data_IF_837001008286
#
_entry.id   IF_837001008286
#
_cell.length_a   1.000
_cell.length_b   1.000
_cell.length_c   1.000
_cell.angle_alpha   90.00
_cell.angle_beta   90.00
_cell.angle_gamma   90.00
#
_symmetry.space_group_name_H-M   'P 1'
#
loop_
_entity.id
_entity.type
_entity.pdbx_description
1 polymer ?
#
# COMPACT_ATOMS: atom_id res chain seq x y z
N UNK A 1 -7.10 -37.48 -5.20
CA UNK A 1 -6.44 -36.10 -5.70
C UNK A 1 -5.36 -36.56 -6.91
N UNK A 2 -5.35 -35.41 -7.76
CA UNK A 2 -4.97 -35.94 -8.65
C UNK A 2 -3.50 -36.49 -8.20
N UNK A 3 -2.52 -37.43 -8.97
CA UNK A 3 -1.06 -37.33 -8.99
C UNK A 3 -0.57 -36.49 -9.78
N UNK A 4 0.96 -35.99 -8.64
CA UNK A 4 1.92 -34.76 -9.30
C UNK A 4 3.36 -35.87 -9.18
N UNK A 5 4.03 -34.76 -10.38
CA UNK A 5 5.68 -35.08 -10.41
C UNK A 5 6.00 -33.99 -9.93
N UNK A 6 7.19 -34.14 -9.16
CA UNK A 6 8.14 -32.71 -8.49
C UNK A 6 9.58 -32.79 -9.74
N UNK A 7 9.50 -31.56 -10.24
CA UNK A 7 11.06 -30.85 -10.52
C UNK A 7 11.47 -29.94 -9.86
N UNK A 8 12.82 -30.58 -8.80
CA UNK A 8 13.01 -29.70 -7.63
C UNK A 8 14.50 -30.19 -7.55
N UNK A 9 15.13 -29.56 -7.38
CA UNK A 9 16.43 -29.99 -7.11
C UNK A 9 17.14 -31.12 -7.44
N UNK A 10 17.42 -32.21 -6.46
CA UNK A 10 17.76 -33.60 -7.72
C UNK A 10 16.45 -34.11 -8.22
N UNK A 11 14.97 -33.95 -7.83
CA UNK A 11 14.27 -34.65 -8.46
C UNK A 11 13.78 -34.25 -9.74
N UNK A 12 13.22 -34.99 -10.55
CA UNK A 12 12.49 -34.83 -11.96
C UNK A 12 11.37 -35.37 -12.34
N UNK A 13 10.61 -34.93 -13.44
CA UNK A 13 9.83 -34.74 -13.51
C UNK A 13 9.93 -35.61 -15.22
N UNK A 14 10.91 -35.03 -16.21
CA UNK A 14 10.88 -35.71 -16.96
C UNK A 14 10.56 -36.92 -17.21
N UNK A 15 9.70 -37.33 -18.08
CA UNK A 15 9.54 -39.24 -18.55
C UNK A 15 8.36 -38.80 -17.59
N UNK A 16 8.06 -38.27 -17.06
CA UNK A 16 6.84 -38.89 -15.82
C UNK A 16 5.63 -38.92 -16.30
N UNK A 17 4.20 -39.62 -16.32
CA UNK A 17 3.10 -40.24 -17.08
C UNK A 17 2.45 -38.88 -16.06
N UNK A 18 2.26 -38.59 -14.75
CA UNK A 18 1.36 -37.59 -14.26
C UNK A 18 1.27 -36.43 -14.95
N UNK A 19 0.11 -36.19 -15.23
CA UNK A 19 -0.30 -34.96 -16.17
C UNK A 19 -0.28 -33.60 -15.18
N UNK A 20 0.13 -33.67 -13.90
CA UNK A 20 0.63 -32.41 -13.15
C UNK A 20 2.35 -32.82 -12.84
N UNK A 21 2.38 -31.56 -13.03
CA UNK A 21 4.04 -31.06 -12.70
C UNK A 21 4.39 -30.21 -12.00
N UNK A 22 4.42 -30.32 -10.36
CA UNK A 22 4.98 -28.76 -9.54
C UNK A 22 6.52 -29.07 -9.85
N UNK A 23 6.66 -27.87 -10.11
CA UNK A 23 8.06 -27.23 -10.63
C UNK A 23 8.49 -25.95 -9.67
N UNK A 24 10.19 -25.91 -9.16
CA UNK A 24 10.77 -24.74 -8.58
C UNK A 24 11.08 -24.02 -9.87
N UNK A 25 10.78 -23.01 -10.17
CA UNK A 25 11.67 -21.83 -11.26
C UNK A 25 13.17 -21.92 -11.16
N UNK A 26 13.42 -22.11 -9.53
CA UNK A 26 15.21 -22.10 -9.25
C UNK A 26 15.77 -23.33 -10.02
N UNK A 27 15.04 -24.31 -10.37
CA UNK A 27 15.47 -25.18 -10.75
C UNK A 27 15.16 -25.43 -12.60
N UNK A 28 14.12 -25.40 -12.86
CA UNK A 28 13.77 -24.82 -14.30
C UNK A 28 14.53 -23.75 -15.16
N UNK A 29 14.61 -22.94 -14.45
CA UNK A 29 15.14 -21.92 -14.77
C UNK A 29 16.69 -22.17 -15.97
N UNK A 30 17.30 -23.44 -15.16
CA UNK A 30 18.63 -24.34 -15.67
C UNK A 30 18.42 -24.80 -17.03
N UNK A 31 19.08 -24.08 -18.16
CA UNK A 31 19.11 -24.12 -19.22
C UNK A 31 19.16 -26.33 -19.32
N UNK A 32 19.60 -26.71 -19.02
CA UNK A 32 19.93 -28.57 -19.19
C UNK A 32 18.71 -29.03 -18.43
N UNK A 33 17.88 -28.55 -17.71
CA UNK A 33 16.32 -28.84 -16.75
C UNK A 33 15.39 -28.51 -17.65
N UNK A 34 15.55 -26.95 -17.90
CA UNK A 34 14.44 -26.82 -18.66
C UNK A 34 14.35 -27.72 -20.57
N UNK A 35 15.34 -27.62 -21.18
CA UNK A 35 15.50 -28.48 -22.10
C UNK A 35 15.05 -29.77 -22.09
N UNK A 36 14.09 -30.39 -21.07
CA UNK A 36 14.12 -31.81 -20.96
C UNK A 36 12.58 -31.91 -21.11
N UNK A 37 12.00 -30.84 -21.26
CA UNK A 37 10.67 -30.58 -21.64
C UNK A 37 10.70 -29.97 -23.01
N UNK A 38 9.65 -30.74 -23.77
CA UNK A 38 9.85 -29.65 -24.80
C UNK A 38 8.65 -28.27 -25.32
N UNK A 39 8.89 -28.27 -25.84
CA UNK A 39 8.09 -26.21 -25.94
C UNK A 39 6.68 -26.32 -25.62
N UNK A 40 5.88 -27.44 -26.37
CA UNK A 40 4.61 -27.86 -26.64
C UNK A 40 4.26 -29.00 -24.80
N UNK A 41 5.18 -28.80 -24.32
CA UNK A 41 5.30 -30.01 -23.14
C UNK A 41 3.79 -29.65 -22.31
N UNK A 42 2.98 -28.33 -22.35
CA UNK A 42 2.40 -28.07 -21.48
C UNK A 42 1.51 -26.79 -21.71
N UNK A 43 -0.06 -27.51 -21.48
CA UNK A 43 -1.07 -26.87 -22.09
C UNK A 43 -1.27 -25.62 -21.33
N UNK A 44 -1.14 -25.69 -19.76
CA UNK A 44 -1.57 -24.79 -18.72
C UNK A 44 -0.19 -24.82 -17.82
N UNK A 45 -0.20 -23.62 -17.43
CA UNK A 45 1.44 -23.53 -16.49
C UNK A 45 0.23 -22.31 -15.39
N UNK A 46 0.45 -22.67 -14.09
CA UNK A 46 -0.25 -21.98 -13.07
C UNK A 46 0.78 -21.54 -12.26
N UNK A 47 1.45 -19.83 -12.13
CA UNK A 47 2.51 -19.57 -11.78
C UNK A 47 1.94 -18.69 -10.06
N UNK A 48 2.65 -19.80 -9.12
CA UNK A 48 1.99 -19.14 -7.90
C UNK A 48 3.29 -18.27 -7.52
N UNK A 49 3.08 -17.08 -6.66
CA UNK A 49 3.65 -15.56 -6.35
C UNK A 49 3.47 -14.82 -7.72
N UNK A 50 2.77 -14.92 -8.27
CA UNK A 50 3.18 -13.70 -9.73
C UNK A 50 3.05 -12.35 -9.69
N UNK A 51 3.68 -11.87 -8.66
CA UNK A 51 4.09 -10.49 -8.54
C UNK A 51 5.71 -10.81 -9.16
N UNK A 52 6.44 -12.26 -9.08
CA UNK A 52 7.33 -12.23 -9.22
C UNK A 52 8.01 -12.49 -11.04
N UNK A 53 6.61 -12.81 -12.10
CA UNK A 53 6.44 -12.81 -12.95
C UNK A 53 7.45 -12.46 -13.84
N UNK A 54 8.03 -11.05 -13.68
CA UNK A 54 8.36 -10.22 -14.65
C UNK A 54 10.27 -10.02 -14.68
N UNK A 55 10.27 -11.39 -12.85
CA UNK A 55 11.95 -11.45 -13.05
C UNK A 55 12.43 -12.22 -14.30
N UNK A 56 14.05 -12.24 -14.66
CA UNK A 56 14.55 -13.12 -15.81
C UNK A 56 14.07 -14.47 -15.43
N UNK A 57 13.99 -15.12 -14.51
CA UNK A 57 13.82 -16.42 -13.96
C UNK A 57 12.39 -16.70 -14.28
N UNK A 58 11.60 -16.11 -14.10
CA UNK A 58 10.21 -16.71 -14.61
C UNK A 58 9.86 -16.21 -16.16
N UNK A 59 10.28 -14.99 -16.66
CA UNK A 59 10.06 -15.11 -17.90
C UNK A 59 10.80 -15.85 -18.79
N UNK A 60 12.55 -16.52 -18.55
CA UNK A 60 12.91 -17.55 -19.02
C UNK A 60 12.13 -19.15 -19.49
N UNK A 61 11.61 -18.99 -17.77
CA UNK A 61 10.76 -20.30 -18.09
C UNK A 61 9.61 -20.38 -18.72
N UNK A 62 8.76 -19.04 -18.31
CA UNK A 62 7.11 -19.39 -19.15
C UNK A 62 7.28 -18.76 -20.87
N UNK A 63 8.48 -18.33 -20.88
CA UNK A 63 9.03 -18.00 -22.08
C UNK A 63 9.43 -18.95 -23.02
N UNK A 64 9.82 -20.40 -22.90
CA UNK A 64 10.15 -22.01 -22.98
C UNK A 64 8.66 -22.27 -23.47
N UNK A 65 7.71 -22.33 -22.98
CA UNK A 65 5.68 -22.64 -22.72
C UNK A 65 4.89 -21.56 -24.05
N UNK A 66 5.29 -21.50 -25.51
CA UNK A 66 5.06 -20.45 -26.14
C UNK A 66 3.29 -20.72 -26.30
N UNK A 67 3.24 -21.70 -26.00
CA UNK A 67 1.66 -22.27 -26.68
C UNK A 67 0.92 -22.48 -24.86
N UNK A 68 1.59 -22.52 -24.30
CA UNK A 68 0.65 -22.79 -22.32
C UNK A 68 0.17 -21.29 -22.63
N UNK A 69 -1.16 -21.85 -21.44
CA UNK A 69 -2.06 -20.41 -20.97
C UNK A 69 -1.54 -20.42 -19.63
N UNK A 70 -1.39 -19.24 -19.33
CA UNK A 70 -0.57 -18.72 -18.02
C UNK A 70 -1.78 -17.97 -17.08
N UNK A 71 -2.18 -18.85 -16.06
CA UNK A 71 -2.12 -18.32 -14.98
C UNK A 71 -1.52 -17.75 -13.63
N UNK A 72 -1.64 -16.55 -13.40
CA UNK A 72 -0.83 -16.08 -12.33
C UNK A 72 -1.66 -16.37 -11.21
N UNK A 73 -1.46 -16.44 -9.82
CA UNK A 73 -2.03 -16.37 -8.70
C UNK A 73 -0.51 -15.81 -7.67
N UNK A 74 -1.45 -14.62 -6.77
CA UNK A 74 -0.82 -13.72 -6.14
C UNK A 74 -1.62 -13.69 -4.57
N UNK A 75 -1.14 -13.21 -3.82
CA UNK A 75 -1.74 -12.78 -2.21
C UNK A 75 -1.86 -11.26 -2.50
N UNK A 76 -0.40 -10.69 -2.84
CA UNK A 76 -0.63 -9.31 -3.40
C UNK A 76 -0.41 -8.36 -5.01
N UNK A 77 -1.65 -8.28 -5.43
CA UNK A 77 -1.70 -7.47 -6.63
C UNK A 77 -2.04 -5.92 -6.12
N UNK A 78 -0.95 -5.05 -5.73
CA UNK A 78 -0.69 -3.93 -5.55
C UNK A 78 -0.93 -3.17 -6.81
N UNK A 79 -1.41 -1.58 -6.43
CA UNK A 79 -1.38 -0.84 -7.89
C UNK A 79 0.20 -0.38 -8.53
N UNK A 80 0.97 -0.70 -7.99
CA UNK A 80 2.03 -0.91 -8.69
C UNK A 80 2.27 -1.98 -9.28
N UNK A 81 1.98 -3.00 -8.83
CA UNK A 81 2.51 -4.42 -9.02
C UNK A 81 1.80 -5.04 -10.23
N UNK A 82 0.30 -4.23 -10.29
CA UNK A 82 -0.83 -4.50 -11.06
C UNK A 82 -0.35 -4.09 -12.39
N UNK A 83 0.81 -2.61 -12.38
CA UNK A 83 0.59 -2.42 -13.86
C UNK A 83 1.99 -2.55 -14.19
N UNK A 84 2.92 -3.48 -13.93
CA UNK A 84 3.94 -4.53 -13.92
C UNK A 84 3.32 -5.90 -14.25
N UNK A 85 2.71 -6.30 -13.10
CA UNK A 85 1.70 -7.68 -13.64
C UNK A 85 1.19 -7.22 -15.14
N UNK A 86 0.79 -6.31 -15.84
CA UNK A 86 -0.07 -5.75 -16.60
C UNK A 86 0.82 -5.79 -17.69
N UNK A 87 2.12 -5.99 -17.70
CA UNK A 87 3.19 -6.29 -18.66
C UNK A 87 3.26 -7.92 -19.41
N UNK A 88 2.66 -8.59 -18.69
CA UNK A 88 3.03 -9.85 -18.87
C UNK A 88 1.53 -10.58 -18.84
N UNK A 89 0.42 -10.66 -18.14
CA UNK A 89 -0.71 -10.39 -18.01
C UNK A 89 -1.67 -9.79 -18.67
N UNK A 90 -2.62 -10.20 -19.69
CA UNK A 90 -3.88 -9.26 -20.18
C UNK A 90 -4.76 -9.20 -19.50
N UNK A 91 -4.89 -9.66 -18.24
CA UNK A 91 -5.68 -9.46 -17.30
C UNK A 91 -6.37 -10.10 -15.52
N UNK A 92 -6.83 -9.13 -14.75
CA UNK A 92 -7.03 -9.78 -13.42
C UNK A 92 -8.86 -10.66 -13.89
N UNK A 93 -8.75 -11.99 -13.59
CA UNK A 93 -9.33 -12.80 -14.05
C UNK A 93 -10.56 -12.61 -13.02
N UNK A 94 -9.80 -13.14 -11.70
CA UNK A 94 -10.63 -13.09 -10.15
C UNK A 94 -9.52 -12.13 -9.42
N UNK A 95 -10.32 -11.44 -7.96
CA UNK A 95 -9.53 -11.02 -7.37
C UNK A 95 -10.46 -11.40 -6.01
N UNK A 96 -10.04 -11.43 -5.05
CA UNK A 96 -10.53 -12.14 -3.59
C UNK A 96 -10.05 -11.49 -2.52
N UNK A 97 -10.36 -10.66 -2.25
CA UNK A 97 -9.45 -9.53 -1.11
C UNK A 97 -9.28 -10.36 0.11
N UNK A 98 -8.82 -9.97 1.41
CA UNK A 98 -8.52 -10.44 2.99
C UNK A 98 -9.52 -10.19 3.27
N UNK A 99 -10.63 -8.73 3.75
CA UNK A 99 -11.59 -8.35 4.00
C UNK A 99 -12.49 -9.36 3.60
N UNK A 100 -12.81 -9.91 2.29
CA UNK A 100 -13.76 -10.68 2.00
C UNK A 100 -13.76 -11.81 2.52
N UNK A 101 -12.43 -12.26 2.17
CA UNK A 101 -11.83 -13.85 3.02
C UNK A 101 -12.08 -13.96 4.43
N UNK A 102 -12.09 -12.99 5.24
CA UNK A 102 -12.10 -12.90 6.69
C UNK A 102 -14.14 -13.25 6.85
N UNK A 103 -14.90 -11.89 6.49
CA UNK A 103 -16.50 -11.92 5.80
C UNK A 103 -17.28 -13.16 5.72
N UNK A 104 -16.40 -13.99 4.87
CA UNK A 104 -17.04 -14.98 4.20
C UNK A 104 -16.54 -16.68 5.01
N UNK A 105 -15.87 -16.10 6.51
CA UNK A 105 -15.52 -17.56 7.32
C UNK A 105 -13.63 -18.33 6.38
N UNK A 106 -13.38 -17.78 5.85
CA UNK A 106 -12.49 -18.62 5.28
C UNK A 106 -10.63 -18.41 6.33
N UNK A 107 -10.66 -17.33 6.45
CA UNK A 107 -9.99 -16.36 7.47
C UNK A 107 -10.41 -15.91 8.94
N UNK A 108 -9.57 -15.97 10.11
CA UNK A 108 -10.20 -15.17 11.48
C UNK A 108 -10.09 -13.82 11.08
N UNK A 109 -10.70 -12.91 11.80
CA UNK A 109 -10.84 -11.80 12.16
C UNK A 109 -9.16 -11.59 12.61
N UNK A 110 -8.60 -10.12 11.99
CA UNK A 110 -7.74 -9.39 12.40
C UNK A 110 -7.74 -8.46 13.26
N UNK A 111 -6.87 -8.60 14.62
CA UNK A 111 -7.13 -7.26 15.68
C UNK A 111 -5.99 -7.19 15.49
N UNK A 112 -5.54 -5.67 15.46
CA UNK A 112 -4.15 -4.93 15.42
C UNK A 112 -4.54 -3.80 16.84
N UNK A 113 -3.36 -4.04 17.71
CA UNK A 113 -2.91 -3.26 18.49
C UNK A 113 -1.63 -2.59 18.21
N UNK A 114 -1.52 -1.28 18.64
CA UNK A 114 -0.31 -0.66 18.84
C UNK A 114 0.33 -0.23 20.33
N UNK A 115 1.62 -0.91 20.31
CA UNK A 115 2.23 -0.92 21.50
C UNK A 115 3.25 0.21 21.48
N UNK A 116 3.12 1.08 22.77
CA UNK A 116 3.84 2.36 22.64
C UNK A 116 4.97 2.40 23.00
N UNK A 117 6.20 2.09 22.66
CA UNK A 117 7.87 1.77 22.42
C UNK A 117 8.54 2.76 21.06
N UNK A 118 8.64 3.66 21.97
CA UNK A 118 9.27 4.44 20.94
C UNK A 118 10.55 4.30 20.42
N UNK A 119 10.98 3.18 19.15
CA UNK A 119 12.05 2.53 18.49
C UNK A 119 12.57 3.82 17.56
N UNK A 120 13.62 3.86 17.76
CA UNK A 120 14.43 4.91 16.95
C UNK A 120 14.76 4.13 15.76
N UNK A 121 14.59 4.65 14.46
CA UNK A 121 14.64 4.40 13.25
C UNK A 121 15.49 5.13 12.29
N UNK A 122 15.87 6.37 13.06
CA UNK A 122 16.58 7.64 11.89
C UNK A 122 17.83 7.20 11.20
N UNK A 123 18.59 6.59 11.81
CA UNK A 123 19.72 6.25 11.30
C UNK A 123 19.59 4.85 10.34
N UNK A 124 18.60 3.95 10.21
CA UNK A 124 18.34 2.74 9.22
C UNK A 124 18.51 3.21 8.06
N UNK A 125 19.43 2.77 7.13
CA UNK A 125 19.59 3.02 5.71
C UNK A 125 18.27 2.10 4.44
N UNK A 126 17.92 2.62 3.60
CA UNK A 126 17.33 1.63 2.60
C UNK A 126 18.04 1.66 1.80
N UNK A 127 18.16 0.07 1.29
CA UNK A 127 18.98 -0.61 0.24
C UNK A 127 18.20 -1.57 -0.71
N UNK A 128 17.86 -1.88 -1.58
CA UNK A 128 17.44 -2.47 -2.41
C UNK A 128 15.97 -2.11 -2.62
N UNK A 129 14.89 -1.31 -2.05
CA UNK A 129 14.16 -0.81 -2.06
C UNK A 129 13.27 -1.07 -0.38
N UNK A 130 13.84 -1.35 0.50
CA UNK A 130 13.56 -1.99 1.58
C UNK A 130 14.85 -1.57 2.81
N UNK A 131 14.48 -1.90 4.03
CA UNK A 131 14.98 -1.28 5.09
C UNK A 131 16.61 -2.06 5.18
N UNK A 132 17.54 -1.69 5.30
CA UNK A 132 18.89 -2.42 5.34
C UNK A 132 18.73 -3.40 7.30
N UNK A 133 18.72 -4.86 6.81
CA UNK A 133 18.75 -5.57 7.83
C UNK A 133 19.72 -5.47 8.95
N UNK A 134 20.62 -5.42 8.66
CA UNK A 134 21.99 -4.94 9.15
C UNK A 134 21.81 -3.95 10.37
N UNK A 135 21.37 -2.54 9.73
CA UNK A 135 21.08 -1.41 10.73
C UNK A 135 19.55 -1.33 11.51
N UNK A 136 18.70 -2.42 11.17
CA UNK A 136 17.48 -2.66 11.62
C UNK A 136 17.90 -3.11 12.78
N UNK A 137 18.35 -4.38 12.47
CA UNK A 137 18.59 -5.19 13.59
C UNK A 137 19.21 -4.99 14.85
N UNK A 138 20.47 -3.35 14.13
CA UNK A 138 21.51 -2.88 15.53
C UNK A 138 20.05 -1.70 16.62
N UNK A 139 18.95 -1.31 15.51
CA UNK A 139 18.25 -0.35 16.14
C UNK A 139 17.70 -0.93 17.11
N UNK A 140 16.76 -1.97 16.60
CA UNK A 140 16.09 -2.80 17.55
C UNK A 140 16.65 -3.14 18.85
N UNK A 141 17.98 -3.61 18.98
CA UNK A 141 18.75 -4.32 19.84
C UNK A 141 18.37 -3.64 21.46
N UNK A 142 18.44 -2.53 21.55
CA UNK A 142 17.93 -1.83 23.08
C UNK A 142 16.73 -1.96 23.62
N UNK A 143 15.92 -2.08 22.67
CA UNK A 143 14.74 -2.17 22.67
C UNK A 143 13.66 -3.83 23.27
N UNK A 144 14.86 -4.69 22.69
CA UNK A 144 13.97 -6.20 22.69
C UNK A 144 13.34 -6.51 23.99
N UNK A 145 14.46 -6.05 25.07
CA UNK A 145 13.48 -6.30 26.69
C UNK A 145 12.37 -5.78 27.18
N UNK A 146 12.29 -4.62 26.09
CA UNK A 146 11.20 -4.19 26.40
C UNK A 146 9.93 -4.21 25.43
N UNK A 147 10.14 -4.60 24.73
CA UNK A 147 9.35 -5.51 23.74
C UNK A 147 8.75 -6.38 23.97
N UNK A 148 9.68 -7.31 24.90
CA UNK A 148 9.07 -8.48 25.49
C UNK A 148 8.32 -8.27 26.38
N UNK A 149 8.47 -7.42 27.66
CA UNK A 149 7.72 -6.95 28.80
C UNK A 149 6.26 -6.80 28.20
N UNK A 150 6.04 -5.69 26.91
CA UNK A 150 4.93 -4.83 26.10
C UNK A 150 4.18 -6.59 26.11
N UNK A 151 5.02 -6.99 25.26
CA UNK A 151 3.84 -8.57 24.78
C UNK A 151 3.56 -9.50 25.89
N UNK A 152 3.90 -9.11 26.93
CA UNK A 152 3.31 -9.91 28.44
C UNK A 152 2.09 -9.28 28.69
N UNK A 153 2.09 -7.64 29.18
CA UNK A 153 1.43 -6.97 29.17
C UNK A 153 0.33 -7.18 28.29
N UNK A 154 0.16 -7.52 26.88
CA UNK A 154 -0.90 -7.21 25.85
C UNK A 154 -1.34 -8.67 26.17
N UNK A 155 -0.83 -9.44 26.71
CA UNK A 155 -1.44 -11.13 26.77
C UNK A 155 -1.11 -12.16 26.16
N UNK A 156 0.50 -12.13 25.58
CA UNK A 156 0.81 -13.02 24.19
C UNK A 156 1.05 -14.00 25.35
N UNK A 157 0.96 -14.02 26.63
CA UNK A 157 0.88 -15.47 27.27
C UNK A 157 0.10 -16.24 26.92
N UNK A 158 -0.76 -15.81 27.04
CA UNK A 158 -2.15 -16.36 26.68
C UNK A 158 -2.25 -17.03 24.59
N UNK A 159 -1.08 -16.63 24.00
CA UNK A 159 -1.42 -16.73 22.67
C UNK A 159 0.09 -16.90 22.64
N UNK A 160 -0.65 -18.20 21.14
CA UNK A 160 0.94 -18.79 20.22
C UNK A 160 1.12 -17.96 19.13
N UNK A 161 2.70 -17.39 19.21
CA UNK A 161 3.03 -16.37 18.38
C UNK A 161 4.34 -16.64 17.63
N UNK A 162 4.02 -15.83 16.36
CA UNK A 162 5.58 -16.15 15.63
C UNK A 162 5.90 -14.31 15.54
N UNK A 163 7.01 -14.01 15.46
CA UNK A 163 7.67 -13.18 15.89
C UNK A 163 8.62 -12.73 14.40
N UNK A 164 8.44 -12.19 13.46
CA UNK A 164 9.06 -11.75 12.20
C UNK A 164 10.86 -10.47 12.82
N UNK A 165 11.87 -11.30 12.79
CA UNK A 165 13.23 -10.05 12.61
C UNK A 165 13.68 -10.27 11.90
N UNK A 166 14.56 -8.89 11.75
CA UNK A 166 15.35 -8.79 10.54
C UNK A 166 16.81 -9.47 10.31
N UNK A 167 17.47 -10.12 11.53
CA UNK A 167 18.64 -10.72 11.35
C UNK A 167 18.54 -11.69 12.59
N UNK A 168 19.44 -12.98 11.98
CA UNK A 168 19.28 -14.18 12.91
C UNK A 168 20.15 -13.87 14.64
N UNK A 169 20.84 -13.17 14.31
CA UNK A 169 21.48 -12.13 15.99
C UNK A 169 19.95 -11.65 16.62
N UNK A 170 19.54 -10.79 16.07
CA UNK A 170 18.59 -10.38 16.56
C UNK A 170 17.74 -11.01 17.34
N UNK A 171 17.19 -11.96 16.45
CA UNK A 171 16.41 -13.59 16.47
C UNK A 171 16.68 -14.28 17.95
N UNK A 172 17.99 -14.55 17.66
CA UNK A 172 18.15 -15.09 18.94
C UNK A 172 18.34 -14.45 20.57
N UNK A 173 18.86 -13.28 20.32
CA UNK A 173 18.64 -12.47 21.13
C UNK A 173 17.08 -12.13 21.69
N UNK A 174 16.43 -12.31 21.18
CA UNK A 174 14.95 -11.74 21.08
C UNK A 174 14.13 -12.77 22.18
N UNK A 175 14.63 -13.98 21.49
CA UNK A 175 14.12 -15.27 21.88
C UNK A 175 14.75 -15.55 23.20
N UNK A 176 16.23 -15.13 23.65
CA UNK A 176 16.68 -15.09 25.32
C UNK A 176 15.71 -14.01 25.69
N UNK A 177 15.48 -12.82 25.67
CA UNK A 177 14.75 -12.31 26.21
C UNK A 177 13.31 -12.70 26.67
N UNK A 178 12.55 -13.04 25.81
CA UNK A 178 11.14 -13.63 26.32
C UNK A 178 11.31 -15.18 27.00
N UNK A 179 12.28 -15.43 26.85
CA UNK A 179 12.85 -16.67 27.90
C UNK A 179 13.38 -16.14 29.40
N UNK A 180 13.39 -15.30 29.38
CA UNK A 180 13.31 -14.62 30.89
C UNK A 180 12.45 -13.87 31.26
N UNK A 181 11.29 -14.02 30.47
CA UNK A 181 10.47 -13.34 31.24
C UNK A 181 8.95 -14.59 31.27
N UNK A 182 9.47 -15.76 30.75
CA UNK A 182 8.89 -17.26 31.17
C UNK A 182 7.90 -17.24 29.68
N UNK A 183 7.86 -16.93 28.70
CA UNK A 183 8.08 -17.41 27.45
C UNK A 183 8.49 -18.16 26.63
N UNK A 184 7.95 -20.17 26.31
CA UNK A 184 8.36 -21.30 25.58
C UNK A 184 8.76 -20.44 24.32
N UNK A 185 10.43 -19.36 24.76
CA UNK A 185 10.72 -19.06 23.31
C UNK A 185 11.71 -20.25 22.40
N UNK A 186 11.61 -19.94 20.91
CA UNK A 186 12.34 -20.89 20.20
C UNK A 186 12.58 -20.12 18.88
N UNK A 187 13.63 -19.86 18.33
CA UNK A 187 14.17 -19.69 17.71
C UNK A 187 14.65 -20.42 15.87
N UNK A 188 14.22 -20.32 15.07
CA UNK A 188 14.59 -20.72 13.86
C UNK A 188 15.37 -19.63 12.56
N UNK A 189 16.39 -20.28 12.00
CA UNK A 189 16.68 -19.76 10.61
C UNK A 189 17.35 -20.33 9.77
N UNK A 190 17.76 -19.63 8.80
CA UNK A 190 18.66 -20.75 7.42
C UNK A 190 19.81 -21.60 7.99
N UNK A 191 20.48 -21.19 8.49
CA UNK A 191 21.66 -22.17 9.06
C UNK A 191 21.21 -23.24 9.70
N UNK A 192 19.61 -23.54 10.78
CA UNK A 192 19.26 -23.82 11.75
C UNK A 192 19.31 -25.51 11.40
N UNK A 193 20.05 -26.59 11.81
CA UNK A 193 20.25 -27.95 11.72
C UNK A 193 18.98 -28.68 11.92
N UNK A 194 18.36 -28.57 13.18
CA UNK A 194 17.44 -28.66 13.59
C UNK A 194 16.06 -28.31 13.65
N UNK A 195 15.76 -27.59 12.25
CA UNK A 195 14.84 -26.52 11.66
C UNK A 195 13.68 -27.84 11.69
N UNK A 196 13.89 -28.78 11.60
CA UNK A 196 12.67 -29.32 11.41
C UNK A 196 11.90 -29.91 12.73
N UNK A 197 12.86 -30.70 13.74
CA UNK A 197 12.38 -30.65 14.74
C UNK A 197 11.72 -29.32 15.86
N UNK A 198 12.49 -28.38 15.48
CA UNK A 198 11.99 -26.82 16.10
C UNK A 198 10.37 -26.47 15.71
N UNK A 199 10.23 -26.53 14.45
CA UNK A 199 9.20 -26.17 14.11
C UNK A 199 7.90 -27.04 14.28
N UNK A 200 8.28 -28.83 14.51
CA UNK A 200 7.63 -29.83 15.14
C UNK A 200 7.33 -29.35 16.68
N UNK A 201 8.17 -28.82 17.37
CA UNK A 201 8.21 -28.51 18.28
C UNK A 201 7.05 -27.71 18.84
N UNK A 202 6.87 -26.68 18.43
CA UNK A 202 6.80 -25.34 18.23
C UNK A 202 5.28 -25.38 17.68
N UNK A 203 4.63 -26.48 16.29
CA UNK A 203 3.49 -26.95 16.06
C UNK A 203 2.68 -28.02 17.47
N UNK A 204 3.55 -28.30 17.61
CA UNK A 204 2.58 -29.16 19.34
C UNK A 204 2.89 -28.37 20.54
N UNK A 205 2.91 -27.31 20.85
CA UNK A 205 2.85 -26.14 21.78
C UNK A 205 1.71 -25.41 21.89
N UNK A 206 1.40 -25.43 23.26
CA UNK A 206 0.71 -24.57 23.50
C UNK A 206 0.57 -22.64 23.80
N UNK A 207 -0.21 -21.95 24.06
CA UNK A 207 -0.25 -20.57 24.38
C UNK A 207 1.27 -20.49 25.46
N UNK A 208 1.27 -19.47 25.49
CA UNK A 208 2.38 -18.72 25.42
C UNK A 208 4.29 -19.20 25.10
N UNK A 209 3.91 -20.27 23.92
CA UNK A 209 5.22 -20.35 22.94
C UNK A 209 5.18 -19.14 21.92
N UNK A 210 6.67 -18.78 21.81
CA UNK A 210 6.66 -17.97 20.65
C UNK A 210 8.23 -18.60 20.13
N UNK A 211 8.00 -18.20 18.31
CA UNK A 211 8.49 -18.21 17.50
C UNK A 211 9.46 -17.30 16.82
N UNK A 212 10.23 -17.28 17.04
CA UNK A 212 11.57 -16.25 16.84
C UNK A 212 11.96 -16.72 15.07
N UNK A 213 11.99 -15.73 14.43
CA UNK A 213 12.80 -16.40 13.30
C UNK A 213 13.26 -14.65 12.22
N UNK A 214 14.15 -14.83 11.49
CA UNK A 214 14.55 -14.23 10.64
C UNK A 214 14.34 -14.47 9.20
N UNK A 215 13.52 -13.89 8.40
CA UNK A 215 12.85 -14.65 7.02
C UNK A 215 12.86 -15.68 6.55
N UNK A 216 12.89 -16.77 7.36
CA UNK A 216 12.65 -18.02 6.96
C UNK A 216 11.50 -18.77 6.59
N UNK A 217 10.47 -18.10 7.46
CA UNK A 217 8.81 -18.31 7.30
C UNK A 217 8.24 -17.46 7.14
N UNK A 218 8.27 -16.59 5.82
CA UNK A 218 7.42 -15.82 5.06
C UNK A 218 6.84 -16.49 3.90
N UNK A 219 7.42 -18.03 3.71
CA UNK A 219 7.17 -18.83 2.62
C UNK A 219 7.24 -20.22 2.94
N UNK A 220 6.01 -20.93 2.79
CA UNK A 220 5.96 -22.28 2.73
C UNK A 220 5.90 -22.88 4.08
N UNK A 221 5.87 -22.42 5.03
CA UNK A 221 5.13 -22.83 6.54
C UNK A 221 4.14 -22.47 6.80
N UNK A 222 3.55 -23.68 7.28
CA UNK A 222 1.99 -23.54 7.93
C UNK A 222 1.67 -23.86 9.52
N UNK A 223 1.44 -23.27 9.87
CA UNK A 223 1.07 -23.25 11.48
C UNK A 223 -0.45 -22.79 12.12
N UNK A 224 -1.55 -23.22 11.56
CA UNK A 224 -3.29 -22.44 11.96
C UNK A 224 -3.23 -21.90 13.16
N UNK A 225 -2.59 -22.87 14.43
CA UNK A 225 -2.83 -22.67 15.57
C UNK A 225 -1.96 -21.42 16.05
N UNK A 226 -1.15 -20.68 15.51
CA UNK A 226 -0.56 -18.87 15.41
C UNK A 226 -1.92 -18.36 15.56
N UNK A 227 -1.52 -17.25 16.96
CA UNK A 227 -2.85 -16.71 16.81
C UNK A 227 -2.19 -15.36 17.34
N UNK A 228 -1.07 -15.01 17.25
CA UNK A 228 -0.59 -13.26 17.32
C UNK A 228 0.96 -13.32 16.50
N UNK A 229 0.57 -12.57 15.90
CA UNK A 229 2.11 -12.50 15.25
C UNK A 229 2.20 -11.04 15.56
N UNK A 230 3.82 -10.80 15.67
CA UNK A 230 4.85 -9.91 16.29
C UNK A 230 5.87 -9.55 14.85
N UNK A 231 5.57 -7.83 14.43
CA UNK A 231 6.51 -7.81 13.19
C UNK A 231 7.33 -7.08 13.92
N UNK A 232 8.94 -7.27 14.02
CA UNK A 232 9.88 -5.99 14.50
C UNK A 232 10.91 -6.29 13.02
N UNK A 233 10.71 -7.26 11.71
CA UNK A 233 11.21 -6.19 10.55
C UNK A 233 10.18 -5.29 9.89
N UNK A 234 10.78 -4.06 10.26
CA UNK A 234 10.31 -2.98 9.60
C UNK A 234 10.77 -3.41 8.08
N UNK A 235 9.44 -3.12 7.28
CA UNK A 235 9.53 -3.50 5.94
C UNK A 235 8.36 -2.15 5.13
N UNK A 236 8.73 -1.50 3.90
CA UNK A 236 8.57 -0.96 2.57
C UNK A 236 7.52 -2.14 2.12
N UNK A 237 7.67 -3.12 2.01
CA UNK A 237 7.25 -4.10 0.91
C UNK A 237 6.03 -4.28 1.50
N UNK A 238 4.90 -4.28 1.20
CA UNK A 238 3.56 -4.36 1.03
C UNK A 238 3.13 -6.04 1.15
N UNK A 239 3.88 -6.45 0.13
CA UNK A 239 3.89 -8.10 0.39
C UNK A 239 4.56 -8.86 0.79
N UNK A 240 5.56 -8.37 1.68
CA UNK A 240 6.57 -9.00 2.32
C UNK A 240 5.36 -9.02 3.69
N UNK A 241 4.89 -7.96 4.21
CA UNK A 241 4.20 -7.37 4.93
C UNK A 241 2.96 -8.59 5.46
N UNK A 242 2.29 -8.44 4.14
CA UNK A 242 1.21 -9.38 4.10
C UNK A 242 1.58 -10.62 4.23
N UNK A 243 2.37 -11.47 3.54
CA UNK A 243 3.04 -12.47 3.98
C UNK A 243 3.42 -12.91 5.55
N UNK A 244 3.92 -12.14 6.08
CA UNK A 244 3.99 -12.21 7.30
C UNK A 244 2.65 -12.23 8.21
N UNK A 245 1.51 -11.16 8.12
CA UNK A 245 0.87 -11.64 9.39
C UNK A 245 -0.11 -12.50 8.50
N UNK A 246 -0.18 -12.83 7.48
CA UNK A 246 -1.15 -14.11 6.72
C UNK A 246 -0.52 -15.36 7.09
N UNK A 247 0.66 -15.37 7.95
CA UNK A 247 0.44 -16.78 8.56
C UNK A 247 0.09 -17.16 9.97
N UNK A 248 -0.80 -16.17 10.47
CA UNK A 248 -1.61 -15.91 11.59
C UNK A 248 -2.95 -15.60 11.51
N UNK A 249 -3.67 -15.51 9.63
CA UNK A 249 -4.93 -15.46 9.71
C UNK A 249 -6.26 -16.67 9.34
N UNK A 250 -5.14 -17.82 9.34
CA UNK A 250 -5.72 -19.25 9.19
C UNK A 250 -6.64 -19.70 10.22
N UNK A 251 -7.86 -20.05 10.03
CA UNK A 251 -8.58 -20.65 10.98
C UNK A 251 -7.97 -21.67 11.96
N UNK A 252 -7.74 -22.10 13.06
CA UNK A 252 -7.90 -23.28 13.64
C UNK A 252 -9.03 -23.53 14.87
N UNK A 253 -10.13 -24.35 14.50
CA UNK A 253 -11.55 -24.40 15.69
C UNK A 253 -10.92 -25.45 16.43
N UNK A 254 -9.52 -26.49 16.03
CA UNK A 254 -9.46 -27.19 17.31
C UNK A 254 -8.47 -27.05 18.17
N UNK A 255 -8.05 -25.27 18.04
CA UNK A 255 -7.52 -24.79 19.04
C UNK A 255 -8.68 -23.65 19.94
N UNK A 256 -9.50 -23.50 19.22
CA UNK A 256 -10.52 -22.32 19.94
C UNK A 256 -10.17 -20.94 19.70
N UNK A 257 -8.75 -21.16 18.34
CA UNK A 257 -8.49 -19.72 17.53
C UNK A 257 -9.81 -18.76 17.35
N UNK A 258 -9.95 -17.81 17.27
CA UNK A 258 -10.93 -16.43 17.22
C UNK A 258 -11.03 -15.83 16.22
N UNK A 259 -9.71 -15.26 16.46
CA UNK A 259 -8.66 -13.72 16.09
C UNK A 259 -7.47 -13.91 16.23
N UNK A 260 -6.57 -12.98 15.02
CA UNK A 260 -5.28 -13.02 14.98
C UNK A 260 -5.21 -11.68 16.12
N UNK A 261 -3.59 -11.52 16.96
CA UNK A 261 -3.56 -10.39 16.96
C UNK A 261 -2.76 -10.31 16.35
N UNK A 262 -2.32 -8.59 15.95
CA UNK A 262 -0.90 -8.19 15.12
C UNK A 262 -0.71 -7.14 16.17
N UNK A 263 0.34 -7.20 17.04
CA UNK A 263 1.40 -5.97 17.47
C UNK A 263 2.18 -5.37 16.88
N UNK A 264 1.86 -4.18 16.78
CA UNK A 264 2.66 -3.10 15.64
C UNK A 264 3.53 -2.27 16.75
N UNK A 265 4.79 -2.73 17.24
CA UNK A 265 6.00 -1.73 18.12
C UNK A 265 6.32 -0.42 17.27
N UNK A 266 5.88 -0.56 15.68
CA UNK A 266 6.93 0.75 14.72
C UNK A 266 5.69 1.31 14.92
N UNK A 267 4.74 1.97 15.06
CA UNK A 267 3.74 3.02 14.99
C UNK A 267 3.93 4.18 15.52
N UNK A 268 5.21 4.35 16.44
CA UNK A 268 6.12 5.79 17.12
C UNK A 268 7.03 5.75 16.20
N UNK A 269 7.67 5.30 15.63
CA UNK A 269 8.88 5.68 14.78
C UNK A 269 8.43 7.08 13.63
N UNK A 270 9.46 7.53 13.62
CA UNK A 270 9.01 9.09 12.78
C UNK A 270 9.08 8.48 11.30
N UNK A 271 9.24 7.51 10.82
CA UNK A 271 9.32 6.58 9.67
C UNK A 271 7.69 6.26 8.93
N UNK A 272 7.03 7.04 7.67
CA UNK A 272 5.78 7.44 7.58
C UNK A 272 5.34 6.39 6.48
N UNK A 273 6.82 5.97 5.85
CA UNK A 273 6.76 4.95 4.69
C UNK A 273 6.56 3.42 5.30
N UNK A 274 6.35 3.06 6.42
CA UNK A 274 6.63 1.66 7.08
C UNK A 274 4.88 1.26 6.89
N UNK A 275 5.33 -0.39 6.02
CA UNK A 275 3.79 -1.05 6.44
C UNK A 275 3.66 -1.11 7.62
N UNK A 276 2.33 -1.20 7.61
CA UNK A 276 1.42 -1.14 8.99
C UNK A 276 0.29 -2.40 9.09
N UNK A 277 -0.25 -2.77 10.23
CA UNK A 277 -1.46 -3.32 10.11
C UNK A 277 -2.52 -3.23 9.16
N UNK A 278 -3.21 -1.53 9.29
CA UNK A 278 -4.00 -0.79 8.60
C UNK A 278 -3.65 -1.05 6.92
N UNK A 279 -2.31 -0.99 6.62
CA UNK A 279 -2.27 -1.52 5.01
C UNK A 279 -2.45 -3.12 4.65
N UNK A 280 -2.27 -4.09 5.89
CA UNK A 280 -3.10 -5.51 5.08
C UNK A 280 -4.63 -5.18 4.41
N UNK A 281 -5.36 -4.51 4.66
CA UNK A 281 -6.81 -4.13 4.45
C UNK A 281 -7.20 -3.01 3.95
N UNK A 282 -6.49 -1.56 3.94
CA UNK A 282 -7.06 -0.53 3.40
C UNK A 282 -7.24 -0.20 1.78
N UNK A 283 -8.38 -0.23 1.21
CA UNK A 283 -7.97 -0.20 -0.01
C UNK A 283 -7.07 1.42 -0.83
N UNK A 284 -6.72 2.40 0.06
CA UNK A 284 -6.07 3.24 -0.50
C UNK A 284 -5.35 3.86 0.82
N UNK A 285 -4.10 4.80 0.21
CA UNK A 285 -3.26 4.71 1.21
C UNK A 285 -4.26 6.16 2.40
N UNK A 286 -4.56 6.80 1.82
CA UNK A 286 -5.62 7.52 2.66
C UNK A 286 -6.61 6.95 3.64
N UNK A 287 -7.01 6.18 3.07
CA UNK A 287 -8.02 4.88 4.03
C UNK A 287 -6.80 4.25 5.29
N UNK A 288 -5.62 3.25 4.80
CA UNK A 288 -4.58 2.81 5.75
C UNK A 288 -3.85 4.43 6.70
N UNK A 289 -3.79 5.48 6.19
CA UNK A 289 -3.65 6.81 7.39
C UNK A 289 -4.57 6.79 8.51
N UNK A 290 -5.73 7.30 7.88
CA UNK A 290 -6.58 7.21 8.81
C UNK A 290 -7.45 6.03 9.85
N UNK A 291 -7.31 4.81 9.48
CA UNK A 291 -6.93 3.55 10.25
C UNK A 291 -5.98 3.97 11.00
N UNK A 292 -5.12 4.22 10.77
CA UNK A 292 -3.87 4.10 11.78
C UNK A 292 -4.37 5.06 12.62
N UNK A 293 -4.73 6.42 12.40
CA UNK A 293 -4.81 7.48 13.53
C UNK A 293 -5.97 6.82 14.44
N UNK A 294 -6.92 6.03 14.09
CA UNK A 294 -7.87 5.29 14.94
C UNK A 294 -7.33 4.36 15.71
N UNK A 295 -6.47 3.83 15.68
CA UNK A 295 -5.82 2.43 16.07
C UNK A 295 -4.95 3.00 16.88
N UNK A 296 -4.24 4.23 17.14
CA UNK A 296 -3.79 5.05 17.60
C UNK A 296 -4.48 5.31 19.27
N UNK A 297 -5.35 6.25 19.14
CA UNK A 297 -6.56 6.71 19.67
C UNK A 297 -6.78 5.41 20.49
N UNK A 298 -7.30 4.49 20.36
CA UNK A 298 -8.51 3.18 20.59
C UNK A 298 -7.85 2.66 21.89
N UNK A 299 -6.53 2.85 22.17
CA UNK A 299 -5.83 2.59 23.72
C UNK A 299 -6.26 1.35 23.98
N UNK A 300 -6.29 0.24 22.66
CA UNK A 300 -6.30 -1.45 22.77
C UNK A 300 -6.67 -2.08 21.87
N UNK A 301 -6.49 -3.08 21.53
CA UNK A 301 -7.01 -3.88 20.23
C UNK A 301 -7.73 -3.83 19.59
N UNK A 302 -7.82 -3.03 17.93
CA UNK A 302 -8.89 -2.63 17.09
C UNK A 302 -9.34 -4.00 15.87
N UNK A 303 -10.81 -4.34 15.53
CA UNK A 303 -10.51 -5.33 14.42
C UNK A 303 -10.53 -4.00 13.61
N UNK A 304 -9.62 -5.03 12.45
CA UNK A 304 -9.12 -4.14 11.03
C UNK A 304 -10.58 -3.79 9.92
N UNK A 305 -11.09 -4.86 10.18
CA UNK A 305 -12.53 -5.05 8.78
C UNK A 305 -13.46 -3.57 9.93
N UNK A 306 -13.80 -3.38 10.83
CA UNK A 306 -14.22 -2.39 11.72
C UNK A 306 -13.42 -1.31 10.80
N UNK A 307 -12.29 -0.91 11.66
CA UNK A 307 -11.55 0.18 11.18
C UNK A 307 -12.21 0.89 10.18
N UNK A 308 -11.74 0.12 9.13
CA UNK A 308 -11.44 -0.02 7.41
C UNK A 308 -12.94 0.78 6.85
N UNK A 309 -14.21 0.06 7.81
CA UNK A 309 -15.23 0.58 7.17
C UNK A 309 -15.43 2.35 7.62
N UNK A 310 -15.40 2.75 9.03
CA UNK A 310 -15.13 3.56 9.57
C UNK A 310 -14.29 4.49 8.77
N UNK A 311 -12.96 4.26 8.69
CA UNK A 311 -12.13 5.26 7.84
C UNK A 311 -12.58 5.42 6.47
N UNK A 312 -12.70 4.80 5.96
CA UNK A 312 -13.69 4.59 4.41
C UNK A 312 -14.38 5.35 4.58
N UNK A 313 -15.84 5.57 5.50
CA UNK A 313 -16.75 6.61 5.17
C UNK A 313 -16.18 7.74 5.68
N UNK A 314 -14.94 7.92 6.67
CA UNK A 314 -14.42 9.45 7.41
C UNK A 314 -13.88 10.16 5.96
N UNK A 315 -13.10 8.91 5.31
CA UNK A 315 -12.33 9.94 3.98
C UNK A 315 -13.12 10.26 2.80
N UNK A 316 -14.65 9.86 2.16
CA UNK A 316 -15.36 10.10 1.72
C UNK A 316 -15.99 11.24 2.47
N UNK A 317 -16.64 11.13 3.46
CA UNK A 317 -17.11 12.59 3.77
C UNK A 317 -16.40 13.92 4.29
N UNK A 318 -15.16 13.26 4.28
CA UNK A 318 -13.55 14.75 4.23
C UNK A 318 -13.45 14.99 2.46
N UNK A 319 -13.69 14.09 1.66
CA UNK A 319 -13.61 14.48 0.31
C UNK A 319 -14.92 15.28 0.16
N UNK A 320 -15.93 14.97 0.46
CA UNK A 320 -17.40 15.54 -0.02
C UNK A 320 -17.34 17.11 0.81
N UNK A 321 -17.10 17.83 1.84
CA UNK A 321 -16.82 18.62 2.55
C UNK A 321 -15.82 19.48 2.09
N UNK A 322 -14.89 18.77 1.41
CA UNK A 322 -13.75 19.43 0.79
C UNK A 322 -14.25 20.24 -0.15
N UNK A 323 -14.91 19.10 -1.06
CA UNK A 323 -15.16 19.70 -2.74
C UNK A 323 -16.80 21.13 -2.19
N UNK A 324 -17.53 20.46 -1.36
CA UNK A 324 -18.37 21.48 -1.01
C UNK A 324 -18.04 22.68 -0.38
N UNK A 325 -16.91 23.15 0.37
CA UNK A 325 -16.39 24.32 0.39
C UNK A 325 -15.29 24.83 -0.60
N UNK A 326 -14.60 23.99 -1.23
CA UNK A 326 -14.44 24.49 -2.71
C UNK A 326 -15.11 24.99 -3.70
N UNK A 327 -16.56 24.38 -4.01
CA UNK A 327 -17.66 25.15 -4.65
C UNK A 327 -18.24 26.41 -4.02
N UNK A 328 -18.55 26.43 -2.71
CA UNK A 328 -18.61 27.69 -1.76
C UNK A 328 -17.88 28.62 -2.23
N UNK A 329 -16.49 28.29 -2.41
CA UNK A 329 -15.38 29.60 -2.38
C UNK A 329 -15.62 29.81 -3.73
N UNK A 330 -15.71 29.40 -4.61
CA UNK A 330 -15.91 29.49 -6.05
C UNK A 330 -17.24 30.15 -6.51
N UNK A 331 -18.27 29.99 -5.87
CA UNK A 331 -19.81 30.42 -5.99
C UNK A 331 -19.40 31.78 -5.64
N UNK A 332 -18.24 32.00 -4.54
CA UNK A 332 -18.40 33.00 -3.50
C UNK A 332 -17.33 34.03 -4.66
N UNK A 333 -16.38 33.72 -4.77
CA UNK A 333 -15.42 34.03 -6.12
C UNK A 333 -16.22 34.75 -7.29
N UNK A 334 -16.85 33.71 -7.66
CA UNK A 334 -17.61 34.19 -9.15
C UNK A 334 -19.02 35.58 -8.60
N UNK A 335 -19.51 35.48 -7.66
CA UNK A 335 -20.40 36.57 -7.17
C UNK A 335 -19.48 37.80 -6.90
N UNK A 336 -18.19 37.43 -6.61
CA UNK A 336 -17.20 39.07 -6.22
C UNK A 336 -17.02 39.49 -7.51
N UNK A 337 -16.49 38.82 -9.11
CA UNK A 337 -15.64 39.38 -9.83
C UNK A 337 -17.33 39.57 -11.01
N UNK A 338 -16.98 40.28 -11.91
CA UNK A 338 -17.66 41.05 -13.17
C UNK A 338 -17.26 40.27 -14.52
N UNK A 339 -18.13 39.53 -15.15
CA UNK A 339 -17.78 39.39 -16.19
C UNK A 339 -17.24 40.02 -17.44
N UNK A 340 -16.25 39.09 -17.94
CA UNK A 340 -15.19 40.19 -18.96
C UNK A 340 -16.61 40.59 -19.66
N UNK A 341 -17.66 39.98 -20.39
CA UNK A 341 -18.15 40.28 -21.67
C UNK A 341 -19.12 41.53 -20.76
N UNK A 342 -19.76 41.52 -19.70
CA UNK A 342 -20.80 42.32 -19.06
C UNK A 342 -19.71 43.55 -19.07
N UNK A 343 -19.10 43.67 -18.13
CA UNK A 343 -18.00 44.62 -18.44
C UNK A 343 -17.59 45.48 -19.76
N UNK A 344 -17.28 44.91 -20.81
CA UNK A 344 -16.94 45.43 -22.00
C UNK A 344 -18.18 46.28 -22.49
N UNK A 345 -19.75 45.76 -22.39
CA UNK A 345 -20.48 46.28 -22.54
C UNK A 345 -21.52 47.27 -21.63
N UNK A 346 -20.76 47.22 -20.41
CA UNK A 346 -20.81 48.41 -19.20
C UNK A 346 -20.17 49.78 -19.81
N UNK A 347 -18.59 49.31 -20.83
CA UNK A 347 -18.13 50.97 -20.92
C UNK A 347 -18.27 51.40 -22.37
N UNK A 348 -19.28 50.59 -23.22
CA UNK A 348 -19.18 50.15 -24.67
C UNK A 348 -18.28 50.09 -25.38
N UNK A 349 -17.01 49.39 -24.82
CA UNK A 349 -16.21 49.23 -25.62
C UNK A 349 -16.13 48.04 -27.20
N UNK A 350 -16.19 49.28 -27.94
CA UNK A 350 -16.33 47.93 -29.54
C UNK A 350 -15.12 47.42 -29.77
N UNK A 351 -14.08 48.14 -29.04
CA UNK A 351 -13.13 47.09 -29.58
C UNK A 351 -12.51 45.63 -28.38
N UNK A 352 -13.05 45.75 -27.60
CA UNK A 352 -13.09 44.27 -26.43
C UNK A 352 -14.46 43.76 -27.30
N UNK A 353 -15.85 44.15 -27.12
CA UNK A 353 -16.17 43.06 -28.04
C UNK A 353 -16.55 42.48 -29.16
N UNK A 354 -15.87 43.42 -30.08
CA UNK A 354 -15.58 42.93 -31.35
C UNK A 354 -14.12 42.48 -31.44
N UNK A 355 -13.14 42.12 -30.56
CA UNK A 355 -11.77 41.48 -30.99
C UNK A 355 -11.58 39.85 -31.49
N UNK A 356 -10.99 40.02 -32.45
CA UNK A 356 -10.61 38.56 -32.58
C UNK A 356 -8.97 38.53 -33.07
N UNK A 357 -8.86 37.13 -32.86
CA UNK A 357 -6.82 37.00 -32.45
C UNK A 357 -6.45 37.45 -34.14
N UNK A 358 -5.66 38.16 -34.19
CA UNK A 358 -4.87 38.34 -35.48
C UNK A 358 -3.50 37.36 -35.50
N UNK A 359 -3.11 37.21 -34.19
CA UNK A 359 -2.45 36.24 -34.53
C UNK A 359 -1.83 35.03 -33.56
N UNK A 360 -1.09 33.74 -33.91
CA UNK A 360 -1.66 32.18 -32.96
C UNK A 360 -1.45 32.50 -31.67
N UNK A 361 -0.58 33.48 -31.42
CA UNK A 361 0.24 33.26 -29.49
C UNK A 361 -1.06 33.74 -28.46
N UNK A 362 -2.08 34.84 -29.65
CA UNK A 362 -2.96 34.90 -29.15
C UNK A 362 -3.95 34.31 -29.27
N UNK A 363 -4.53 33.07 -29.46
CA UNK A 363 -5.56 32.08 -28.83
C UNK A 363 -4.72 31.07 -28.28
N UNK A 364 -3.30 30.86 -27.39
CA UNK A 364 -3.12 30.78 -26.61
C UNK A 364 -3.74 30.80 -25.30
N UNK A 365 -3.91 29.59 -24.15
CA UNK A 365 -4.35 30.35 -23.01
C UNK A 365 -3.72 31.43 -22.13
N UNK A 366 -4.69 32.29 -21.28
CA UNK A 366 -4.35 33.12 -20.61
C UNK A 366 -3.65 32.95 -19.46
N UNK A 367 -2.39 33.78 -19.58
CA UNK A 367 -1.20 33.48 -18.41
C UNK A 367 -1.40 33.21 -16.87
N UNK A 368 -0.92 32.37 -16.26
CA UNK A 368 -1.29 32.83 -14.54
C UNK A 368 -1.06 33.83 -14.07
N UNK A 369 -0.13 35.08 -14.55
CA UNK A 369 0.05 36.43 -14.13
C UNK A 369 -0.91 37.28 -15.16
N UNK A 370 -1.73 37.16 -15.85
CA UNK A 370 -2.91 37.35 -16.61
C UNK A 370 -4.22 36.99 -15.74
N UNK A 371 -4.37 35.78 -15.46
CA UNK A 371 -5.64 35.49 -14.93
C UNK A 371 -5.67 36.33 -13.53
N UNK A 372 -4.66 36.12 -12.56
CA UNK A 372 -4.49 36.81 -11.32
C UNK A 372 -4.50 38.59 -11.32
N UNK A 373 -4.00 38.90 -12.85
CA UNK A 373 -3.95 40.24 -12.84
C UNK A 373 -5.72 40.80 -13.13
N UNK A 374 -6.29 40.39 -13.81
CA UNK A 374 -7.61 40.16 -14.02
C UNK A 374 -8.29 40.05 -13.19
N UNK A 375 -8.04 39.42 -11.61
CA UNK A 375 -9.23 38.63 -10.53
C UNK A 375 -8.35 39.96 -9.70
N UNK A 376 -7.73 40.67 -9.42
CA UNK A 376 -6.78 41.87 -8.84
C UNK A 376 -7.85 43.08 -9.78
N UNK A 377 -8.03 43.23 -10.55
CA UNK A 377 -8.83 44.51 -11.43
C UNK A 377 -10.52 43.77 -10.59
N UNK A 378 -10.75 42.53 -10.27
CA UNK A 378 -12.10 42.33 -10.19
C UNK A 378 -12.71 41.87 -11.07
N UNK A 379 -12.12 41.56 -12.31
CA UNK A 379 -12.77 40.80 -13.79
C UNK A 379 -12.79 39.33 -13.35
N UNK A 380 -13.34 38.18 -13.51
CA UNK A 380 -14.02 37.27 -13.52
C UNK A 380 -13.03 36.38 -14.20
N UNK A 381 -11.35 35.87 -13.94
CA UNK A 381 -10.55 35.02 -15.33
C UNK A 381 -10.98 34.55 -16.10
N UNK A 382 -11.56 33.18 -15.15
CA UNK A 382 -12.12 31.91 -15.58
C UNK A 382 -13.38 32.18 -17.27
N UNK A 383 -13.73 32.82 -17.43
CA UNK A 383 -14.54 33.57 -18.74
C UNK A 383 -13.54 34.26 -19.55
N UNK A 384 -12.45 34.49 -19.54
CA UNK A 384 -11.28 34.84 -20.68
C UNK A 384 -11.28 33.51 -21.17
N UNK A 385 -11.00 33.09 -22.37
CA UNK A 385 -10.60 32.17 -23.18
C UNK A 385 -9.16 32.45 -23.73
N UNK A 386 -8.56 33.25 -24.09
CA UNK A 386 -7.34 33.58 -24.69
C UNK A 386 -6.57 34.38 -24.39
N UNK A 387 -5.22 34.48 -24.42
CA UNK A 387 -4.35 35.09 -23.79
C UNK A 387 -4.08 36.62 -24.56
N UNK A 388 -4.58 36.72 -25.49
CA UNK A 388 -5.02 38.39 -26.50
C UNK A 388 -5.97 39.17 -26.06
N UNK A 389 -7.16 38.54 -25.82
CA UNK A 389 -7.96 39.15 -24.53
C UNK A 389 -8.12 39.64 -23.66
N UNK A 390 -7.11 38.46 -23.17
CA UNK A 390 -6.48 38.77 -21.54
C UNK A 390 -5.23 40.09 -21.18
N UNK A 391 -4.49 40.14 -22.48
CA UNK A 391 -3.87 41.59 -22.63
C UNK A 391 -4.94 42.66 -22.74
N UNK A 392 -6.11 42.90 -24.02
CA UNK A 392 -6.26 43.52 -24.22
C UNK A 392 -7.08 44.09 -22.92
N UNK A 393 -8.01 42.81 -21.92
CA UNK A 393 -9.09 43.63 -20.94
C UNK A 393 -7.43 44.32 -19.88
N UNK A 394 -6.92 43.91 -19.60
CA UNK A 394 -5.88 44.30 -19.00
C UNK A 394 -4.65 45.78 -19.38
N UNK A 395 -5.10 45.74 -20.81
CA UNK A 395 -4.47 47.05 -21.02
C UNK A 395 -5.42 48.74 -20.68
N UNK A 396 -6.78 48.06 -21.21
CA UNK A 396 -7.74 48.63 -21.17
C UNK A 396 -7.98 49.13 -19.47
N UNK A 397 -8.07 47.88 -18.43
CA UNK A 397 -8.26 48.33 -17.27
C UNK A 397 -6.83 49.12 -16.65
N UNK A 398 -5.85 48.78 -17.10
CA UNK A 398 -4.85 49.79 -16.49
C UNK A 398 -5.00 51.46 -17.35
N UNK A 399 -5.58 51.59 -18.42
CA UNK A 399 -5.69 52.68 -18.89
C UNK A 399 -6.87 53.43 -17.83
N UNK A 400 -8.31 52.87 -17.74
CA UNK A 400 -9.45 53.60 -16.89
C UNK A 400 -8.85 53.79 -15.48
N UNK A 401 -7.84 52.94 -15.16
CA UNK A 401 -7.16 53.36 -13.68
C UNK A 401 -6.68 54.43 -13.49
N UNK A 402 -5.78 55.10 -14.76
CA UNK A 402 -4.71 56.16 -15.26
C UNK A 402 -5.81 57.42 -15.15
N UNK A 403 -6.59 56.81 -16.03
CA UNK A 403 -7.94 58.59 -15.91
C UNK A 403 -9.07 58.42 -15.02
N UNK A 404 -8.55 58.12 -13.85
CA UNK A 404 -9.60 57.83 -12.49
C UNK A 404 -10.65 57.24 -12.85
N UNK A 405 -11.14 56.76 -13.87
CA UNK A 405 -12.47 55.98 -14.25
C UNK A 405 -13.17 54.82 -13.36
N UNK A 406 -14.29 54.89 -13.49
CA UNK A 406 -14.86 53.52 -12.34
C UNK A 406 -14.44 52.59 -12.70
N UNK A 407 -14.06 51.55 -11.74
CA UNK A 407 -13.59 50.04 -11.72
C UNK A 407 -14.62 49.30 -12.06
N UNK A 408 -14.44 48.04 -12.29
CA UNK A 408 -15.35 47.41 -12.95
C UNK A 408 -16.17 46.86 -11.67
N UNK A 409 -15.97 46.60 -10.54
CA UNK A 409 -17.18 46.72 -9.14
C UNK A 409 -17.65 48.08 -9.02
N UNK A 410 -17.16 49.18 -9.19
CA UNK A 410 -17.98 50.18 -9.06
C UNK A 410 -18.69 50.72 -10.29
N UNK A 411 -18.68 49.66 -11.56
CA UNK A 411 -19.63 50.22 -12.65
C UNK A 411 -20.88 49.03 -11.72
N UNK A 412 -20.97 47.94 -11.90
CA UNK A 412 -20.90 46.57 -11.51
C UNK A 412 -22.24 47.28 -10.18
N UNK A 413 -21.82 47.97 -9.53
CA UNK A 413 -22.72 48.83 -8.33
C UNK A 413 -23.36 49.78 -8.76
N UNK A 414 -23.04 50.58 -9.33
CA UNK A 414 -23.88 51.74 -10.30
C UNK A 414 -24.73 51.16 -11.31
N UNK A 415 -25.24 50.24 -11.94
CA UNK A 415 -26.08 49.26 -12.56
C UNK A 415 -26.94 48.63 -11.75
N UNK A 416 -26.00 48.58 -10.59
CA UNK A 416 -27.40 47.77 -9.68
C UNK A 416 -28.65 48.60 -9.07
N UNK A 417 -28.36 50.12 -9.18
CA UNK A 417 -29.20 51.14 -8.69
C UNK A 417 -30.22 51.32 -9.89
N UNK A 418 -29.83 50.99 -11.26
CA UNK A 418 -30.78 51.26 -12.06
C UNK A 418 -29.70 52.42 -13.41
#
# INVERSE_FOLDING_TARGET
GLGCSVERAEETSAGSWYRVTVGSVQTLMRPKRLARFAPDHFDAIVGDEAHHALSDSYQQVLGHFPGAKVLGVTATADRGDKRDLGQYFESVAYEYTLPTAIREGYLCPIRAETVPVAIDLAGVKVSSGDFAAGDLGTALDPYLGRIADEMAAAGCMGRKTVAFLPLVATSKKFAAALAERGFDAMEVNGDSTDRAETLARFDAAGPGSVLCNSMLLTEGWDCPSVDCVVVLRATKVRSLYVQMVGRGTRLSPATGKTDLLVLDFLWMTERHDLCRPAHIVARSPEVAERMTQIAQTAGGPVDLDAVERQASEDVVRQREEALAEQLASMRKRKRALVDPVQFAMSIRSEDLAGWEPAFPAELEPPTERQLAALERYGIFPDAVECRGKASLLLDRLAQRRREGLATPKQIRRLESYG
#
